data_IF_321629313055
#
_entry.id   IF_321629313055
#
_cell.length_a   1.000
_cell.length_b   1.000
_cell.length_c   1.000
_cell.angle_alpha   90.00
_cell.angle_beta   90.00
_cell.angle_gamma   90.00
#
_symmetry.space_group_name_H-M   'P 1'
#
loop_
_entity.id
_entity.type
_entity.pdbx_description
1 polymer ?
#
# COMPACT_ATOMS: atom_id res chain seq x y z
N UNK A 1 -1.57 -2.49 -15.05
CA UNK A 1 -1.58 -3.02 -14.08
C UNK A 1 -2.13 -2.65 -12.98
N UNK A 2 -1.82 -1.43 -12.79
CA UNK A 2 -2.66 -0.29 -11.61
C UNK A 2 -3.96 -0.26 -12.32
N UNK A 3 -4.32 -0.21 -13.26
CA UNK A 3 -5.09 0.08 -13.87
C UNK A 3 -6.24 -0.53 -13.81
N UNK A 4 -6.13 -2.13 -13.71
CA UNK A 4 -7.46 -2.73 -13.17
C UNK A 4 -7.15 -3.41 -12.15
N UNK A 5 -6.18 -3.15 -11.14
CA UNK A 5 -6.33 -3.55 -9.92
C UNK A 5 -7.62 -3.04 -9.33
N UNK A 6 -8.44 -3.49 -8.23
CA UNK A 6 -9.39 -3.22 -7.32
C UNK A 6 -8.52 -2.91 -6.13
N UNK A 7 -7.58 -3.09 -6.07
CA UNK A 7 -6.20 -3.04 -4.42
C UNK A 7 -4.78 -2.89 -4.76
N UNK A 8 -4.36 -2.30 -3.73
CA UNK A 8 -3.17 -2.25 -3.97
C UNK A 8 -2.51 -2.22 -2.15
N UNK A 9 -1.63 -3.58 -2.75
CA UNK A 9 -1.19 -3.82 -0.97
C UNK A 9 0.28 -2.99 -0.74
N UNK A 10 -0.10 -1.97 -0.06
CA UNK A 10 2.00 -1.47 0.27
C UNK A 10 2.51 -2.12 1.14
N UNK A 11 3.13 -3.26 0.45
CA UNK A 11 3.95 -4.28 2.13
C UNK A 11 5.23 -3.39 2.39
N UNK A 12 5.93 -3.91 3.44
CA UNK A 12 7.28 -3.74 3.91
C UNK A 12 6.91 -2.30 4.90
N UNK A 13 5.94 -1.52 5.11
CA UNK A 13 5.74 -0.61 5.73
C UNK A 13 7.30 -0.16 6.88
N UNK A 14 6.93 -1.95 7.70
CA UNK A 14 8.32 -1.61 8.54
C UNK A 14 9.69 -0.95 8.34
N UNK A 15 9.70 -1.19 7.00
CA UNK A 15 11.00 -0.38 6.59
C UNK A 15 10.96 1.43 6.23
N UNK A 16 9.52 1.64 6.40
CA UNK A 16 9.56 3.26 6.60
C UNK A 16 10.98 4.05 7.40
N UNK A 17 10.76 3.76 8.73
CA UNK A 17 12.00 4.39 9.28
C UNK A 17 13.49 4.27 8.26
N UNK A 18 14.10 3.35 7.67
CA UNK A 18 14.93 3.43 7.01
C UNK A 18 15.44 3.70 5.99
N UNK A 19 14.09 3.72 5.30
CA UNK A 19 13.88 4.32 3.58
C UNK A 19 13.22 5.56 3.55
N UNK A 20 13.82 6.37 2.72
CA UNK A 20 13.40 7.87 2.33
C UNK A 20 12.30 7.59 1.41
N UNK A 21 10.74 6.90 1.73
CA UNK A 21 9.83 6.48 1.35
C UNK A 21 8.31 7.55 1.29
N UNK A 22 7.68 8.35 0.66
CA UNK A 22 7.42 8.82 0.77
C UNK A 22 5.31 7.88 0.55
N UNK A 23 4.60 7.25 1.47
CA UNK A 23 3.98 6.52 1.42
C UNK A 23 2.59 7.44 0.84
N UNK A 24 2.17 8.75 1.46
CA UNK A 24 1.25 9.62 0.74
C UNK A 24 1.35 10.21 -1.08
N UNK A 25 2.45 10.55 -1.35
CA UNK A 25 3.03 10.33 -2.56
C UNK A 25 2.54 9.29 -3.20
N UNK A 26 3.22 7.83 -3.29
CA UNK A 26 3.25 6.56 -3.79
C UNK A 26 1.46 6.71 -4.13
N UNK A 27 0.73 6.67 -3.08
CA UNK A 27 -0.67 6.25 -2.87
C UNK A 27 -1.31 7.47 -3.90
N UNK A 28 -0.93 8.74 -3.88
CA UNK A 28 -1.56 9.75 -5.10
C UNK A 28 -0.66 9.35 -6.25
N UNK A 29 0.28 8.82 -6.74
CA UNK A 29 0.58 8.26 -8.19
C UNK A 29 -0.63 7.08 -8.24
N UNK A 30 -1.00 6.03 -7.40
CA UNK A 30 -2.05 5.08 -7.80
C UNK A 30 -3.02 5.48 -8.11
N UNK A 31 -3.46 6.61 -7.37
CA UNK A 31 -4.74 7.03 -7.71
C UNK A 31 -5.20 7.64 -9.00
N UNK A 32 -4.18 8.76 -9.12
CA UNK A 32 -3.85 9.36 -10.68
C UNK A 32 -3.83 8.08 -11.80
N UNK A 33 -3.68 6.96 -11.59
CA UNK A 33 -3.88 5.58 -12.57
C UNK A 33 -4.88 4.88 -12.63
N UNK A 34 -5.85 4.68 -11.19
CA UNK A 34 -6.87 4.21 -10.82
C UNK A 34 -7.50 5.15 -9.90
N UNK A 35 -8.55 6.10 -9.75
CA UNK A 35 -8.72 6.94 -9.22
C UNK A 35 -9.55 6.04 -7.49
N UNK A 36 -10.48 4.74 -7.99
CA UNK A 36 -11.20 3.78 -7.39
C UNK A 36 -10.11 2.63 -6.59
N UNK A 37 -9.26 2.90 -6.80
CA UNK A 37 -8.08 2.04 -6.05
C UNK A 37 -8.41 1.97 -4.96
N UNK A 38 -8.14 0.85 -3.71
CA UNK A 38 -7.89 1.05 -2.62
C UNK A 38 -6.77 0.29 -2.08
N UNK A 39 -6.40 0.79 -0.66
CA UNK A 39 -5.06 0.69 -0.29
C UNK A 39 -4.53 0.43 0.66
N UNK A 40 -4.33 -0.71 0.98
CA UNK A 40 -3.51 -1.69 2.20
C UNK A 40 -2.40 -1.21 2.47
N UNK A 41 -1.78 -0.48 3.67
CA UNK A 41 -0.29 -0.73 4.11
C UNK A 41 0.13 -1.60 4.77
N UNK A 42 0.72 -2.75 4.88
CA UNK A 42 0.86 -3.91 5.13
C UNK A 42 2.58 -4.30 5.69
N UNK A 43 2.67 -5.12 6.55
CA UNK A 43 4.47 -5.76 6.43
C UNK A 43 3.34 -7.11 7.09
N UNK A 44 3.94 -8.04 5.81
CA UNK A 44 4.09 -9.50 6.11
C UNK A 44 5.08 -9.76 6.75
N UNK A 45 6.35 -8.74 7.05
CA UNK A 45 6.90 -9.34 8.36
C UNK A 45 6.79 -9.45 9.84
N UNK A 46 6.53 -8.12 10.09
CA UNK A 46 5.89 -8.08 11.52
C UNK A 46 4.11 -8.19 11.91
N UNK A 47 3.68 -8.47 10.78
CA UNK A 47 2.23 -8.99 10.87
C UNK A 47 1.32 -7.14 11.03
N UNK A 48 1.94 -6.11 10.84
CA UNK A 48 1.12 -4.86 10.95
C UNK A 48 0.42 -4.88 10.12
N UNK A 49 -1.11 -4.29 9.83
CA UNK A 49 -1.91 -3.98 8.43
C UNK A 49 -2.88 -5.72 8.49
N UNK A 50 -2.22 -6.59 8.58
CA UNK A 50 -2.40 -7.93 7.82
C UNK A 50 -4.01 -8.20 8.17
N UNK A 51 -4.75 -7.65 9.18
CA UNK A 51 -5.86 -7.90 10.15
C UNK A 51 -6.50 -7.47 8.78
N UNK A 52 -6.64 -6.40 8.44
CA UNK A 52 -7.52 -5.59 6.91
C UNK A 52 -7.55 -6.36 5.84
N UNK A 53 -6.35 -7.80 5.57
CA UNK A 53 -5.87 -7.93 4.43
C UNK A 53 -6.78 -9.63 3.89
N UNK A 54 -6.88 -9.82 5.93
CA UNK A 54 -7.69 -11.17 6.02
C UNK A 54 -9.06 -11.31 6.53
N UNK A 55 -9.73 -10.29 6.11
CA UNK A 55 -11.63 -10.03 6.04
C UNK A 55 -11.70 -9.92 4.56
#
# INVERSE_FOLDING_TARGET
MFHAADLLLLNKIDLLPYLEFDVERCIEYARRINPGIQVLQVSATSGAGMDDWYQ
#
